data_IF_382543663654
#
_entry.id   IF_382543663654
#
_cell.length_a   1.000
_cell.length_b   1.000
_cell.length_c   1.000
_cell.angle_alpha   90.00
_cell.angle_beta   90.00
_cell.angle_gamma   90.00
#
_symmetry.space_group_name_H-M   'P 1'
#
loop_
_entity.id
_entity.type
_entity.pdbx_description
1 polymer ?
#
# COMPACT_ATOMS: atom_id res chain seq x y z
N UNK A 1 14.96 8.73 -3.47
CA UNK A 1 14.68 8.17 -1.73
C UNK A 1 15.10 6.75 -2.59
N UNK A 2 15.75 6.10 -1.75
CA UNK A 2 16.18 4.91 -1.70
C UNK A 2 15.97 3.59 -1.98
N UNK A 3 14.28 3.53 -2.00
CA UNK A 3 13.54 2.52 -2.18
C UNK A 3 12.62 2.69 -3.32
N UNK A 4 12.39 3.68 -4.20
CA UNK A 4 11.51 4.25 -5.44
C UNK A 4 12.56 4.28 -6.46
N UNK A 5 11.96 3.59 -7.25
CA UNK A 5 12.86 3.02 -8.64
C UNK A 5 11.89 4.09 -9.58
N UNK A 6 11.06 3.94 -10.04
CA UNK A 6 10.87 5.00 -11.06
C UNK A 6 9.81 6.24 -10.38
N UNK A 7 9.72 7.14 -10.62
CA UNK A 7 8.67 8.28 -10.75
C UNK A 7 7.82 8.65 -12.00
N UNK A 8 6.47 8.87 -11.68
CA UNK A 8 5.93 8.69 -13.39
C UNK A 8 4.41 9.75 -12.69
N UNK A 9 4.42 10.53 -13.38
CA UNK A 9 3.26 11.54 -13.41
C UNK A 9 1.70 11.22 -14.32
N UNK A 10 0.68 11.07 -13.50
CA UNK A 10 -0.46 10.74 -14.00
C UNK A 10 -1.00 11.59 -14.16
N UNK A 11 -1.25 12.40 -15.83
CA UNK A 11 -2.29 13.33 -15.73
C UNK A 11 -3.93 13.15 -15.95
N UNK A 12 -4.42 14.67 -15.90
CA UNK A 12 -5.71 14.32 -16.32
C UNK A 12 -6.13 16.01 -16.47
N UNK A 13 -7.17 16.09 -17.58
CA UNK A 13 -6.84 17.56 -18.45
C UNK A 13 -6.30 18.20 -18.35
N UNK A 14 -4.50 17.68 -18.78
CA UNK A 14 -3.45 18.37 -18.63
C UNK A 14 -3.05 18.90 -17.84
N UNK A 15 -3.26 18.27 -16.42
CA UNK A 15 -2.89 18.97 -14.90
C UNK A 15 -2.20 17.80 -14.26
N UNK A 16 -1.58 17.88 -13.59
CA UNK A 16 -0.79 16.00 -12.65
C UNK A 16 -2.16 16.01 -11.85
N UNK A 17 -2.50 14.82 -12.02
CA UNK A 17 -3.82 14.50 -11.04
C UNK A 17 -3.36 13.65 -9.75
N UNK A 18 -1.84 12.89 -10.20
CA UNK A 18 -1.34 12.00 -9.23
C UNK A 18 0.12 11.71 -9.87
N UNK A 19 1.20 11.34 -8.80
CA UNK A 19 2.50 11.25 -8.87
C UNK A 19 2.44 9.56 -8.24
N UNK A 20 2.77 8.55 -8.79
CA UNK A 20 2.67 6.88 -8.83
C UNK A 20 4.56 7.19 -8.63
N UNK A 21 4.98 6.66 -7.11
CA UNK A 21 6.17 6.09 -7.29
C UNK A 21 6.01 4.45 -7.51
N UNK A 22 6.88 3.80 -8.49
CA UNK A 22 6.80 2.37 -8.44
C UNK A 22 8.34 2.08 -7.83
N UNK A 23 8.03 1.06 -7.11
CA UNK A 23 9.13 -0.18 -6.17
C UNK A 23 10.15 -1.11 -7.15
N UNK A 24 10.43 -1.62 -6.58
CA UNK A 24 10.90 -2.92 -6.40
C UNK A 24 10.40 -4.09 -6.02
N UNK A 25 9.77 -3.38 -4.94
CA UNK A 25 8.84 -4.63 -4.20
C UNK A 25 8.00 -5.13 -4.94
N UNK A 26 7.68 -6.69 -4.70
CA UNK A 26 6.50 -7.16 -5.31
C UNK A 26 5.35 -7.45 -4.16
N UNK A 27 3.98 -7.91 -4.24
CA UNK A 27 3.19 -8.16 -4.04
C UNK A 27 3.26 -9.71 -4.38
N UNK A 28 1.88 -10.21 -3.94
CA UNK A 28 1.51 -11.59 -3.44
C UNK A 28 1.53 -12.24 -4.97
N UNK A 29 1.18 -11.34 -5.87
CA UNK A 29 0.83 -11.72 -7.43
C UNK A 29 1.77 -11.47 -8.41
N UNK A 30 3.24 -11.21 -7.77
CA UNK A 30 4.26 -10.93 -8.50
C UNK A 30 4.75 -9.26 -9.41
N UNK A 31 3.40 -8.49 -8.62
CA UNK A 31 3.53 -7.16 -9.38
C UNK A 31 4.09 -6.54 -8.37
N UNK A 32 4.75 -5.24 -9.31
CA UNK A 32 5.45 -4.19 -8.32
C UNK A 32 4.60 -3.23 -7.56
N UNK A 33 5.17 -3.14 -6.54
CA UNK A 33 4.19 -1.76 -5.96
C UNK A 33 4.61 -0.46 -6.06
N UNK A 34 3.17 0.15 -6.06
CA UNK A 34 3.57 1.49 -6.52
C UNK A 34 2.47 2.05 -5.54
N UNK A 35 2.60 3.42 -4.77
CA UNK A 35 1.92 3.98 -4.15
C UNK A 35 2.02 5.59 -4.60
N UNK A 36 1.10 6.14 -4.82
CA UNK A 36 0.41 7.08 -4.89
C UNK A 36 0.60 8.75 -4.02
N UNK A 37 0.59 10.00 -4.62
CA UNK A 37 0.46 10.72 -3.70
C UNK A 37 -0.14 12.29 -4.91
N UNK A 38 -1.19 12.77 -4.25
CA UNK A 38 -1.63 14.14 -5.13
C UNK A 38 -0.65 15.17 -4.60
N UNK A 39 0.20 16.09 -5.77
CA UNK A 39 0.84 16.73 -6.13
C UNK A 39 0.69 17.99 -4.79
N UNK A 40 -0.72 18.35 -4.71
CA UNK A 40 -0.85 19.12 -3.06
C UNK A 40 -0.99 18.26 -1.72
N UNK A 41 -1.08 16.74 -1.94
CA UNK A 41 -1.07 15.92 -0.58
C UNK A 41 -0.65 15.92 -0.24
N UNK A 42 -0.43 15.91 1.25
CA UNK A 42 0.22 15.29 2.74
C UNK A 42 0.36 14.08 3.18
N UNK A 43 0.02 13.30 2.05
CA UNK A 43 -0.10 11.85 2.40
C UNK A 43 0.22 10.95 1.02
N UNK A 44 0.61 9.88 1.19
CA UNK A 44 0.78 8.77 0.35
C UNK A 44 -0.57 7.63 0.48
N UNK A 45 -1.20 7.01 -0.45
CA UNK A 45 -1.53 5.69 -0.59
C UNK A 45 -1.06 4.69 -1.16
N UNK A 46 -1.99 3.14 -0.86
CA UNK A 46 -1.65 2.63 -2.36
C UNK A 46 -3.02 2.38 -3.15
N UNK A 47 -3.73 3.02 -3.39
CA UNK A 47 -4.65 2.72 -4.44
C UNK A 47 -5.86 1.78 -4.29
N UNK A 48 -5.56 1.30 -2.55
CA UNK A 48 -6.48 0.07 -2.59
C UNK A 48 -6.30 -1.37 -3.15
N UNK A 49 -5.08 -1.40 -3.78
CA UNK A 49 -4.46 -2.35 -4.12
C UNK A 49 -4.08 -3.64 -2.98
N UNK A 50 -3.70 -2.91 -1.81
CA UNK A 50 -3.46 -4.19 -0.68
C UNK A 50 -5.01 -4.44 0.18
N UNK A 51 -5.64 -3.52 -0.22
CA UNK A 51 -6.50 -4.18 0.17
C UNK A 51 -7.64 -4.98 -0.37
N UNK A 52 -7.70 -4.79 -1.64
CA UNK A 52 -8.01 -5.69 -2.54
C UNK A 52 -7.59 -7.55 -2.80
N UNK A 53 -5.99 -6.94 -2.59
CA UNK A 53 -4.86 -8.94 -2.16
C UNK A 53 -5.74 -9.04 -0.63
N UNK A 54 -5.39 -8.58 0.41
CA UNK A 54 -6.13 -9.37 1.17
C UNK A 54 -7.24 -9.85 1.39
N UNK A 55 -8.54 -8.71 0.82
CA UNK A 55 -10.12 -9.14 0.48
C UNK A 55 -9.89 -10.80 -0.27
N UNK A 56 -9.08 -11.06 -0.90
CA UNK A 56 -8.39 -12.38 -1.69
C UNK A 56 -7.99 -13.48 -1.45
N UNK A 57 -6.73 -13.29 -0.22
CA UNK A 57 -6.13 -14.03 0.08
C UNK A 57 -6.01 -14.07 1.73
N UNK A 58 -6.32 -13.27 2.44
CA UNK A 58 -6.99 -13.57 3.80
C UNK A 58 -8.47 -12.52 4.03
N UNK A 59 -9.08 -13.63 4.06
CA UNK A 59 -10.62 -12.95 3.57
C UNK A 59 -11.47 -12.63 4.98
N UNK A 60 -10.95 -12.56 6.03
CA UNK A 60 -11.26 -12.65 7.39
C UNK A 60 -10.01 -11.68 8.09
N UNK A 61 -9.44 -10.33 7.26
CA UNK A 61 -8.48 -9.95 7.53
C UNK A 61 -8.87 -8.77 8.88
N UNK A 62 -10.13 -8.25 8.31
CA UNK A 62 -10.55 -7.14 8.92
C UNK A 62 -11.20 -7.46 10.16
N UNK A 63 -11.33 -8.84 10.71
CA UNK A 63 -11.56 -9.45 12.31
C UNK A 63 -10.52 -9.36 13.29
N UNK A 64 -8.84 -9.58 12.29
CA UNK A 64 -8.24 -10.59 12.68
C UNK A 64 -7.10 -9.31 13.67
N UNK A 65 -7.34 -7.71 12.90
CA UNK A 65 -6.88 -6.78 13.57
C UNK A 65 -5.45 -6.80 13.36
N UNK A 66 -4.55 -7.83 12.49
CA UNK A 66 -3.33 -8.17 11.99
C UNK A 66 -2.48 -6.43 11.41
N UNK A 67 -3.86 -6.00 10.26
CA UNK A 67 -3.34 -5.10 9.41
C UNK A 67 -3.29 -3.78 10.69
N UNK A 68 -4.14 -3.42 11.62
CA UNK A 68 -4.23 -2.19 12.30
C UNK A 68 -3.07 -2.51 13.31
N UNK A 69 -2.11 -3.46 13.52
CA UNK A 69 -0.98 -3.77 14.52
C UNK A 69 -0.29 -3.34 13.07
N UNK A 70 -0.18 -3.42 12.59
CA UNK A 70 0.89 -3.27 11.76
C UNK A 70 0.59 -1.72 10.80
N UNK A 71 -0.07 -1.24 10.58
CA UNK A 71 -0.65 0.19 10.37
C UNK A 71 0.09 1.05 11.64
N UNK A 72 -0.38 0.57 13.08
CA UNK A 72 0.22 1.36 14.43
C UNK A 72 1.40 1.42 14.34
N UNK A 73 1.89 0.24 13.79
CA UNK A 73 3.78 -0.23 13.94
C UNK A 73 4.52 0.74 13.37
N UNK A 74 3.73 1.10 11.81
CA UNK A 74 4.68 1.71 11.10
C UNK A 74 4.28 3.25 10.64
N UNK A 75 3.08 3.95 11.34
CA UNK A 75 2.65 5.27 11.21
C UNK A 75 1.96 5.05 10.19
N UNK A 76 0.83 3.66 9.91
CA UNK A 76 0.01 4.19 8.46
C UNK A 76 -1.73 4.03 9.21
N UNK A 77 -2.51 4.17 8.46
CA UNK A 77 -3.77 4.20 8.58
C UNK A 77 -4.52 3.57 7.86
N UNK A 78 -5.70 2.61 8.03
CA UNK A 78 -6.89 2.66 6.78
C UNK A 78 -7.56 4.06 6.47
N UNK A 79 -8.02 4.36 5.47
CA UNK A 79 -8.64 5.30 5.12
C UNK A 79 -9.61 4.90 3.96
N UNK A 80 -10.54 5.47 3.89
CA UNK A 80 -11.93 6.00 2.81
C UNK A 80 -12.45 4.32 3.41
N UNK A 81 -13.08 4.04 4.38
CA UNK A 81 -14.16 3.01 4.80
C UNK A 81 -13.22 1.47 5.26
N UNK A 82 -11.58 1.75 5.45
CA UNK A 82 -10.69 0.38 5.12
C UNK A 82 -10.55 0.10 3.60
N UNK A 83 -10.48 0.93 3.04
CA UNK A 83 -10.87 0.72 1.58
C UNK A 83 -8.61 0.97 0.88
N UNK A 84 -8.45 1.89 1.79
CA UNK A 84 -7.00 2.32 1.15
C UNK A 84 -5.99 2.33 2.65
N UNK A 85 -4.75 2.28 2.58
CA UNK A 85 -3.67 2.35 3.30
C UNK A 85 -2.87 4.11 3.00
N UNK A 86 -3.00 4.25 4.14
CA UNK A 86 -2.44 5.79 4.03
C UNK A 86 -1.01 6.14 5.00
N UNK A 87 -0.41 7.26 4.84
CA UNK A 87 0.71 7.49 5.85
C UNK A 87 1.28 8.67 5.21
N UNK A 88 2.12 9.54 6.19
CA UNK A 88 2.42 10.91 5.56
C UNK A 88 4.04 10.70 5.10
N UNK A 89 4.31 9.70 5.61
CA UNK A 89 5.87 9.32 4.44
C UNK A 89 5.98 8.21 4.10
N UNK A 90 6.67 8.20 2.66
CA UNK A 90 6.61 7.08 1.60
C UNK A 90 6.62 5.51 2.56
N UNK A 91 8.30 5.68 3.07
CA UNK A 91 8.61 4.77 3.93
C UNK A 91 7.90 3.90 5.07
N UNK A 92 6.77 4.62 5.49
CA UNK A 92 5.63 4.54 6.50
C UNK A 92 4.74 3.55 5.57
N UNK A 93 4.29 3.90 4.22
CA UNK A 93 3.51 3.26 3.64
C UNK A 93 4.42 2.05 3.27
N UNK A 94 5.29 1.92 2.57
CA UNK A 94 5.84 1.10 1.87
C UNK A 94 5.98 -0.24 2.89
N UNK A 95 6.70 0.15 4.33
CA UNK A 95 6.82 -0.86 5.23
C UNK A 95 5.50 -1.33 5.64
N UNK A 96 4.70 -1.02 5.77
CA UNK A 96 3.47 -1.31 6.25
C UNK A 96 2.98 -2.35 4.88
N UNK A 97 3.39 -1.80 4.02
CA UNK A 97 2.55 -2.49 2.93
C UNK A 97 3.22 -4.04 3.04
N UNK A 98 4.89 -4.24 2.82
CA UNK A 98 5.94 -5.22 3.33
C UNK A 98 5.52 -6.16 4.11
N UNK A 99 4.68 -5.38 5.03
CA UNK A 99 4.77 -6.28 6.33
C UNK A 99 3.36 -7.08 5.98
N UNK A 100 2.37 -6.95 4.99
CA UNK A 100 1.21 -7.23 5.17
C UNK A 100 1.22 -7.94 3.90
N UNK A 101 1.98 -7.72 2.92
CA UNK A 101 2.50 -9.17 2.08
C UNK A 101 3.49 -9.94 2.51
N UNK A 102 3.81 -9.97 3.25
CA UNK A 102 4.42 -10.91 4.06
C UNK A 102 3.71 -11.65 4.83
N UNK A 103 2.96 -10.99 5.58
CA UNK A 103 1.76 -11.75 6.50
C UNK A 103 0.99 -12.66 5.69
N UNK A 104 0.55 -11.75 4.41
CA UNK A 104 -0.35 -12.71 3.55
C UNK A 104 0.42 -13.80 2.67
N UNK A 105 1.72 -13.83 2.46
CA UNK A 105 2.51 -15.16 1.87
C UNK A 105 2.33 -16.32 3.18
N UNK A 106 2.73 -15.97 4.30
CA UNK A 106 3.25 -16.78 5.64
C UNK A 106 2.14 -17.15 6.27
N UNK A 107 0.85 -16.37 6.00
CA UNK A 107 -0.62 -16.63 6.67
C UNK A 107 -1.27 -17.65 5.45
N UNK A 108 -0.98 -17.24 3.97
CA UNK A 108 -2.14 -18.03 3.13
C UNK A 108 -1.42 -19.55 2.62
N UNK A 109 -0.04 -20.04 3.10
CA UNK A 109 0.93 -20.74 3.01
C UNK A 109 0.11 -21.87 3.43
N UNK A 110 -0.60 -22.57 3.98
CA UNK A 110 -0.94 -24.04 4.69
C UNK A 110 0.43 -24.88 3.81
N UNK A 111 1.32 -24.68 4.87
CA UNK A 111 2.47 -25.98 4.32
C UNK A 111 2.39 -27.55 4.82
#
# INVERSE_FOLDING_TARGET
MALIEQKRLILKDSKVNWIAYDTNFVDPLDDCITIYRKPSGSYFTDDGYTTFNLDCFVPNWREDGTVDKICKRYGCKMHGKNEELQAPYDSQLIQAILAIYAWIEFKGIKL
#
